data_IF_299489359964
#
_entry.id   IF_299489359964
#
_cell.length_a   1.000
_cell.length_b   1.000
_cell.length_c   1.000
_cell.angle_alpha   90.00
_cell.angle_beta   90.00
_cell.angle_gamma   90.00
#
_symmetry.space_group_name_H-M   'P 1'
#
loop_
_entity.id
_entity.type
_entity.pdbx_description
1 polymer ?
#
# COMPACT_ATOMS: atom_id res chain seq x y z
N UNK A 1 17.59 -0.22 21.49
CA UNK A 1 18.01 0.32 23.21
C UNK A 1 18.84 1.76 22.55
N UNK A 2 19.69 1.67 22.06
CA UNK A 2 20.31 3.55 21.50
C UNK A 2 19.17 4.07 20.84
N UNK A 3 17.72 3.79 20.52
CA UNK A 3 16.69 5.12 20.02
C UNK A 3 16.16 5.33 21.39
N UNK A 4 15.80 4.52 22.26
CA UNK A 4 15.07 4.62 23.35
C UNK A 4 16.36 5.71 24.23
N UNK A 5 17.35 5.66 24.73
CA UNK A 5 18.54 6.70 25.29
C UNK A 5 18.15 7.48 24.51
N UNK A 6 18.42 7.81 23.12
CA UNK A 6 18.11 9.72 22.63
C UNK A 6 16.96 10.32 22.96
N UNK A 7 15.86 9.46 23.00
CA UNK A 7 14.80 9.94 23.01
C UNK A 7 14.07 10.76 24.60
N UNK A 8 14.85 9.44 25.52
CA UNK A 8 14.51 9.51 26.86
C UNK A 8 15.07 10.17 27.78
N UNK A 9 16.81 10.64 26.92
CA UNK A 9 17.95 11.59 27.85
C UNK A 9 17.65 12.39 28.44
N UNK A 10 16.93 13.58 28.10
CA UNK A 10 16.40 14.69 28.51
C UNK A 10 15.09 14.50 30.21
N UNK A 11 14.45 13.44 29.61
CA UNK A 11 13.87 12.91 31.16
C UNK A 11 14.02 12.04 31.97
N UNK A 12 15.00 11.51 31.20
CA UNK A 12 16.22 10.39 32.71
C UNK A 12 17.15 11.29 33.50
N UNK A 13 17.70 12.20 32.81
CA UNK A 13 18.53 13.31 33.22
C UNK A 13 17.10 14.20 34.35
N UNK A 14 16.26 14.98 33.91
CA UNK A 14 15.90 15.22 35.00
C UNK A 14 14.92 14.30 36.26
N UNK A 15 14.61 12.65 36.18
CA UNK A 15 14.56 12.06 37.20
C UNK A 15 15.45 11.85 38.07
N UNK A 16 16.78 11.83 37.41
CA UNK A 16 18.03 11.24 37.80
C UNK A 16 18.42 12.84 38.80
N UNK A 17 17.94 13.99 38.12
CA UNK A 17 18.28 15.02 39.40
C UNK A 17 17.54 15.35 40.21
N UNK A 18 16.39 14.90 40.43
CA UNK A 18 15.28 15.06 41.34
C UNK A 18 15.26 13.95 42.36
N UNK A 19 15.77 12.77 41.80
CA UNK A 19 16.08 11.50 42.81
C UNK A 19 17.60 12.32 43.97
N UNK A 20 18.06 12.35 43.29
CA UNK A 20 19.72 13.10 43.91
C UNK A 20 19.36 14.78 44.21
N UNK A 21 18.45 15.27 43.59
CA UNK A 21 17.63 16.19 44.95
C UNK A 21 16.88 16.07 46.36
N UNK A 22 16.36 14.96 45.80
CA UNK A 22 15.45 14.44 47.39
C UNK A 22 16.52 13.56 48.46
N UNK A 23 17.28 12.83 47.58
CA UNK A 23 18.37 11.93 48.29
C UNK A 23 19.09 13.16 49.13
N UNK A 24 19.37 14.05 48.99
CA UNK A 24 20.35 15.11 49.79
C UNK A 24 18.93 15.49 50.85
N UNK A 25 18.00 16.40 50.78
CA UNK A 25 17.19 16.38 51.53
C UNK A 25 16.70 15.29 52.60
N UNK A 26 16.79 13.99 52.13
CA UNK A 26 16.88 12.49 53.36
C UNK A 26 17.69 12.56 54.50
N UNK A 27 18.92 13.56 53.50
CA UNK A 27 20.00 13.11 54.84
C UNK A 27 20.10 14.44 55.76
N UNK A 28 19.01 15.01 55.67
CA UNK A 28 19.03 16.20 56.85
C UNK A 28 18.36 15.87 58.16
N UNK A 29 18.63 16.65 59.22
CA UNK A 29 18.26 16.13 60.45
C UNK A 29 17.02 16.67 60.72
N UNK A 30 16.62 17.62 59.93
CA UNK A 30 15.10 18.29 60.31
C UNK A 30 14.35 17.76 60.02
N UNK A 31 13.20 17.23 61.10
CA UNK A 31 12.24 16.34 60.56
C UNK A 31 11.20 16.51 59.19
N UNK A 32 10.94 17.83 59.09
CA UNK A 32 10.07 18.40 57.97
C UNK A 32 11.17 18.53 57.36
N UNK A 33 12.14 18.25 56.62
CA UNK A 33 12.79 18.74 55.67
C UNK A 33 13.21 16.69 55.24
N UNK A 34 13.30 16.32 56.03
CA UNK A 34 13.46 14.95 55.91
C UNK A 34 12.02 14.25 55.08
N UNK A 35 10.79 14.45 55.93
CA UNK A 35 9.63 14.11 55.20
C UNK A 35 9.68 14.23 53.67
N UNK A 36 9.98 16.12 53.74
CA UNK A 36 9.93 16.12 52.48
C UNK A 36 10.61 15.54 51.20
N UNK A 37 12.24 15.58 51.80
CA UNK A 37 12.97 14.42 50.88
C UNK A 37 12.31 12.71 50.90
N UNK A 38 11.90 12.35 51.80
CA UNK A 38 11.35 10.79 51.32
C UNK A 38 10.03 10.98 50.39
N UNK A 39 9.17 12.24 50.60
CA UNK A 39 7.52 12.12 50.36
C UNK A 39 7.92 12.16 48.56
N UNK A 40 8.87 12.87 48.20
CA UNK A 40 9.73 13.50 46.83
C UNK A 40 10.07 12.01 46.42
N UNK A 41 11.26 11.21 46.75
CA UNK A 41 11.75 10.40 46.56
C UNK A 41 10.71 9.44 45.61
N UNK A 42 9.96 8.73 46.31
CA UNK A 42 8.93 7.97 46.93
C UNK A 42 7.73 8.21 45.83
N UNK A 43 7.11 9.38 45.41
CA UNK A 43 6.63 10.42 44.36
C UNK A 43 7.30 10.21 43.28
N UNK A 44 8.72 10.70 42.91
CA UNK A 44 9.15 10.92 41.45
C UNK A 44 9.78 9.41 41.00
N UNK A 45 10.08 8.23 42.20
CA UNK A 45 10.23 6.89 41.83
C UNK A 45 9.19 5.94 41.39
N UNK A 46 7.72 6.44 41.93
CA UNK A 46 6.67 5.69 41.42
C UNK A 46 6.31 5.90 40.49
N UNK A 47 6.27 7.91 39.91
CA UNK A 47 5.73 8.28 39.07
C UNK A 47 6.63 7.85 37.97
N UNK A 48 8.11 7.69 38.35
CA UNK A 48 8.92 7.18 36.68
C UNK A 48 8.52 5.66 36.46
N UNK A 49 8.83 4.99 37.51
CA UNK A 49 8.63 3.54 37.19
C UNK A 49 7.20 3.41 36.73
N UNK A 50 6.09 3.96 36.86
CA UNK A 50 4.70 4.18 35.99
C UNK A 50 4.76 4.41 34.51
N UNK A 51 5.40 5.36 34.55
CA UNK A 51 5.79 5.79 32.91
C UNK A 51 6.89 4.85 32.08
N UNK A 52 7.42 4.15 32.80
CA UNK A 52 8.00 3.37 32.15
C UNK A 52 7.92 1.82 31.86
N UNK A 53 6.88 1.78 32.86
CA UNK A 53 6.12 0.29 32.58
C UNK A 53 4.69 0.89 31.35
N UNK A 54 4.28 1.98 31.60
CA UNK A 54 2.78 2.36 30.57
C UNK A 54 3.90 2.18 29.07
N UNK A 55 4.72 2.96 29.49
CA UNK A 55 5.40 3.06 27.65
C UNK A 55 6.00 2.23 27.12
N UNK A 56 6.46 1.05 28.46
CA UNK A 56 6.91 -0.35 27.44
C UNK A 56 5.58 -1.25 27.22
N UNK A 57 4.62 -1.62 28.31
CA UNK A 57 3.10 -1.81 27.38
C UNK A 57 2.69 -1.26 26.65
N UNK A 58 2.55 0.09 25.99
CA UNK A 58 1.83 0.60 25.24
C UNK A 58 2.54 0.65 23.85
N UNK A 59 4.25 0.30 23.74
CA UNK A 59 4.87 -0.02 22.41
C UNK A 59 4.79 -1.44 22.25
N UNK A 60 4.96 -2.11 23.40
CA UNK A 60 4.42 -4.06 23.07
C UNK A 60 3.24 -4.00 22.15
N UNK A 61 1.66 -3.25 23.02
CA UNK A 61 0.68 -3.48 22.47
C UNK A 61 0.76 -2.88 20.57
N UNK A 62 1.53 -1.45 20.53
CA UNK A 62 1.48 -1.22 19.44
C UNK A 62 1.98 -1.72 18.05
N UNK A 63 3.21 -2.71 19.11
CA UNK A 63 4.05 -3.41 18.28
C UNK A 63 3.37 -4.67 17.85
N UNK A 64 2.41 -5.30 18.32
CA UNK A 64 1.14 -6.10 18.40
C UNK A 64 0.56 -5.79 17.18
N UNK A 65 -0.38 -5.23 17.46
CA UNK A 65 -1.32 -4.62 16.39
C UNK A 65 -1.60 -3.96 15.58
N UNK A 66 0.10 -2.94 15.48
CA UNK A 66 0.88 -2.75 14.29
C UNK A 66 1.10 -3.54 13.24
N UNK A 67 1.62 -5.46 13.49
CA UNK A 67 2.12 -6.14 12.49
C UNK A 67 1.29 -6.71 11.49
N UNK A 68 0.30 -7.67 12.44
CA UNK A 68 -1.36 -7.92 11.80
C UNK A 68 -1.63 -6.87 11.15
N UNK A 69 -1.94 -5.53 10.93
CA UNK A 69 -2.72 -4.82 10.33
C UNK A 69 -1.69 -3.63 8.97
N UNK A 70 -0.41 -4.37 9.15
CA UNK A 70 0.73 -4.11 7.93
C UNK A 70 0.83 -5.63 7.16
N UNK A 71 0.16 -6.63 7.42
CA UNK A 71 -0.17 -8.07 7.25
C UNK A 71 -0.99 -7.96 5.98
N UNK A 72 -2.02 -7.63 6.46
CA UNK A 72 -3.70 -7.33 6.08
C UNK A 72 -3.35 -6.22 4.89
N UNK A 73 -2.57 -4.89 5.32
CA UNK A 73 -2.35 -4.08 4.07
C UNK A 73 -1.86 -4.67 2.93
N UNK A 74 -0.46 -5.46 3.22
CA UNK A 74 0.17 -6.69 2.12
C UNK A 74 -0.42 -6.99 1.19
N UNK A 75 -1.28 -8.01 2.46
CA UNK A 75 -2.68 -8.74 1.38
C UNK A 75 -3.57 -7.91 0.53
N UNK A 76 -3.41 -7.15 1.09
CA UNK A 76 -4.77 -6.38 0.11
C UNK A 76 -4.28 -5.84 -1.18
N UNK A 77 -2.77 -5.13 -0.72
CA UNK A 77 -1.67 -4.76 -1.99
C UNK A 77 -1.97 -5.83 -3.35
N UNK A 78 -1.69 -6.99 -2.50
CA UNK A 78 -1.03 -7.94 -3.67
C UNK A 78 -1.87 -8.60 -4.15
N UNK A 79 -3.25 -8.48 -3.73
CA UNK A 79 -4.52 -9.26 -3.89
C UNK A 79 -4.49 -8.03 -5.26
N UNK A 80 -4.79 -7.52 -4.95
CA UNK A 80 -5.38 -5.72 -5.81
C UNK A 80 -4.34 -5.73 -7.07
N UNK A 81 -2.80 -6.22 -6.94
CA UNK A 81 -1.44 -5.99 -7.77
C UNK A 81 -2.24 -7.38 -8.71
N UNK A 82 -2.22 -8.70 -8.38
CA UNK A 82 -2.96 -9.33 -8.55
C UNK A 82 -3.43 -9.61 -9.88
N UNK A 83 -4.95 -8.79 -8.92
CA UNK A 83 -5.91 -8.91 -10.36
C UNK A 83 -5.58 -7.72 -11.44
N UNK A 84 -5.40 -7.04 -11.11
CA UNK A 84 -4.41 -6.21 -12.07
C UNK A 84 -3.70 -6.87 -13.31
N UNK A 85 -2.85 -7.95 -12.82
CA UNK A 85 -2.32 -8.48 -13.86
C UNK A 85 -2.68 -9.72 -14.38
N UNK A 86 -3.82 -10.72 -13.84
CA UNK A 86 -4.72 -11.24 -14.65
C UNK A 86 -5.13 -11.21 -15.67
N UNK A 87 -5.88 -9.73 -15.22
CA UNK A 87 -6.67 -8.59 -16.08
C UNK A 87 -5.85 -8.97 -17.54
N UNK A 88 -4.68 -8.22 -17.44
CA UNK A 88 -3.97 -7.35 -18.25
C UNK A 88 -3.05 -8.67 -19.15
N UNK A 89 -2.74 -9.59 -18.54
CA UNK A 89 -2.89 -11.13 -19.26
C UNK A 89 -3.87 -11.82 -20.18
N UNK A 90 -4.83 -11.81 -19.63
CA UNK A 90 -6.41 -12.38 -19.84
C UNK A 90 -6.34 -11.84 -21.30
N UNK A 91 -6.18 -10.30 -21.07
CA UNK A 91 -6.29 -9.35 -22.46
C UNK A 91 -5.43 -9.42 -23.65
N UNK A 92 -4.13 -10.20 -23.19
CA UNK A 92 -2.85 -10.02 -23.91
C UNK A 92 -3.19 -11.52 -24.85
N UNK A 93 -4.01 -12.79 -23.68
CA UNK A 93 -3.59 -14.06 -23.95
C UNK A 93 -5.13 -13.87 -25.00
N UNK A 94 -6.51 -13.42 -25.29
CA UNK A 94 -7.17 -13.20 -26.10
C UNK A 94 -6.83 -12.50 -27.39
N UNK A 95 -6.29 -12.41 -27.23
CA UNK A 95 -5.35 -11.31 -28.49
C UNK A 95 -4.46 -12.46 -29.27
N UNK A 96 -4.01 -13.61 -28.43
CA UNK A 96 -3.88 -14.63 -29.50
C UNK A 96 -2.03 -14.56 -29.07
N UNK A 97 -1.93 -13.39 -28.08
CA UNK A 97 -0.39 -13.52 -27.59
C UNK A 97 -0.34 -14.59 -26.41
N UNK A 98 0.80 -15.56 -26.34
CA UNK A 98 0.66 -17.08 -25.69
C UNK A 98 1.92 -16.47 -24.57
N UNK A 99 2.88 -15.50 -24.73
CA UNK A 99 3.82 -15.59 -24.01
C UNK A 99 4.85 -14.00 -24.00
N UNK A 100 4.81 -13.29 -23.42
CA UNK A 100 5.87 -12.06 -23.29
C UNK A 100 7.29 -12.14 -23.74
N UNK A 101 8.26 -11.60 -24.38
CA UNK A 101 9.49 -11.79 -24.55
C UNK A 101 10.20 -11.37 -23.60
N UNK A 102 9.99 -11.02 -22.34
CA UNK A 102 10.55 -10.36 -21.30
C UNK A 102 9.98 -10.97 -20.13
N UNK A 103 11.44 -10.45 -18.92
CA UNK A 103 11.05 -10.79 -17.67
C UNK A 103 9.89 -9.56 -16.54
N UNK A 104 10.02 -8.34 -17.67
CA UNK A 104 8.98 -7.28 -17.23
C UNK A 104 7.27 -8.31 -18.01
N UNK A 105 7.64 -8.99 -18.83
CA UNK A 105 5.96 -9.33 -18.95
C UNK A 105 5.13 -8.84 -20.12
N UNK A 106 4.38 -8.89 -19.63
CA UNK A 106 3.16 -7.49 -20.39
C UNK A 106 3.88 -5.68 -20.39
N UNK A 107 4.29 -5.33 -19.20
CA UNK A 107 4.51 -4.12 -18.48
C UNK A 107 5.98 -3.57 -19.47
N UNK A 108 5.62 -4.21 -20.63
CA UNK A 108 6.67 -2.76 -21.46
C UNK A 108 5.67 -2.53 -22.66
N UNK A 109 6.52 -1.28 -22.97
CA UNK A 109 5.18 -0.21 -23.60
C UNK A 109 4.59 -1.19 -24.83
N UNK A 110 5.98 -1.52 -25.11
CA UNK A 110 5.64 -2.30 -27.05
C UNK A 110 4.49 -3.43 -26.62
N UNK A 111 4.81 -4.63 -25.57
CA UNK A 111 4.18 -5.51 -25.50
C UNK A 111 2.69 -5.20 -25.21
N UNK A 112 2.44 -4.05 -24.06
CA UNK A 112 1.42 -3.83 -24.11
C UNK A 112 0.63 -2.83 -25.10
N UNK A 113 1.32 -2.41 -26.31
CA UNK A 113 0.76 -1.91 -27.27
C UNK A 113 0.17 -3.01 -28.33
N UNK A 114 0.27 -4.55 -27.84
CA UNK A 114 -0.08 -5.15 -29.09
C UNK A 114 -1.62 -5.33 -28.19
N UNK A 115 -1.97 -5.47 -27.05
CA UNK A 115 -3.12 -4.95 -26.39
C UNK A 115 -4.43 -4.12 -27.47
N UNK A 116 -3.58 -2.84 -27.18
CA UNK A 116 -4.41 -1.90 -27.87
C UNK A 116 -4.31 -1.90 -29.24
N UNK A 117 -3.93 -2.39 -29.78
CA UNK A 117 -3.85 -2.69 -31.39
C UNK A 117 -4.54 -3.88 -32.07
N UNK A 118 -5.06 -4.42 -31.18
CA UNK A 118 -5.64 -5.93 -31.36
C UNK A 118 -6.50 -6.14 -30.54
N UNK A 119 -6.98 -5.76 -29.44
CA UNK A 119 -8.27 -6.44 -28.40
C UNK A 119 -9.39 -5.62 -28.97
N UNK A 120 -10.57 -6.82 -29.45
CA UNK A 120 -11.72 -5.87 -30.00
C UNK A 120 -13.02 -5.85 -28.58
N UNK A 121 -13.48 -4.45 -28.82
CA UNK A 121 -14.13 -4.06 -27.33
C UNK A 121 -15.48 -5.09 -27.24
N UNK A 122 -16.30 -5.47 -29.10
CA UNK A 122 -17.08 -6.20 -29.04
C UNK A 122 -17.58 -7.69 -28.84
N UNK A 123 -16.42 -7.91 -28.98
CA UNK A 123 -15.62 -9.56 -28.80
C UNK A 123 -16.13 -9.98 -27.32
N UNK A 124 -16.30 -11.18 -27.18
CA UNK A 124 -16.92 -12.10 -25.58
C UNK A 124 -15.74 -11.73 -25.15
N UNK A 125 -15.48 -11.40 -24.12
CA UNK A 125 -14.30 -11.69 -22.95
C UNK A 125 -14.22 -12.98 -22.67
N UNK A 126 -13.32 -13.94 -21.95
CA UNK A 126 -13.10 -15.08 -21.79
C UNK A 126 -13.61 -15.64 -19.90
N UNK A 127 -14.67 -14.88 -19.70
CA UNK A 127 -15.42 -15.02 -18.42
C UNK A 127 -16.88 -15.28 -18.70
N UNK A 128 -17.12 -15.61 -17.40
CA UNK A 128 -18.45 -15.79 -16.71
C UNK A 128 -19.32 -15.33 -15.71
N UNK A 129 -20.19 -14.51 -16.19
CA UNK A 129 -21.38 -14.77 -17.38
C UNK A 129 -20.50 -13.93 -18.59
N UNK A 130 -21.06 -14.52 -19.59
CA UNK A 130 -20.26 -14.00 -20.95
C UNK A 130 -20.74 -12.94 -21.64
N UNK A 131 -19.99 -11.69 -21.24
CA UNK A 131 -19.90 -10.44 -21.54
C UNK A 131 -18.94 -9.76 -22.59
N UNK A 132 -19.25 -8.64 -22.98
CA UNK A 132 -18.18 -7.85 -24.18
C UNK A 132 -17.11 -7.64 -22.94
N UNK A 133 -15.86 -7.54 -23.86
CA UNK A 133 -14.89 -6.84 -23.59
C UNK A 133 -14.80 -5.35 -22.91
N UNK A 134 -15.57 -4.93 -23.76
CA UNK A 134 -16.01 -3.27 -23.59
C UNK A 134 -16.63 -3.61 -21.72
N UNK A 135 -17.50 -3.84 -21.82
CA UNK A 135 -18.75 -4.04 -20.27
C UNK A 135 -17.26 -4.93 -19.19
N UNK A 136 -16.72 -5.80 -19.86
CA UNK A 136 -15.75 -6.37 -18.59
C UNK A 136 -14.74 -5.46 -18.43
N UNK A 137 -13.80 -4.73 -19.41
CA UNK A 137 -12.70 -3.68 -18.52
C UNK A 137 -13.36 -2.51 -18.01
N UNK A 138 -14.63 -2.34 -18.45
CA UNK A 138 -15.53 -0.65 -17.76
C UNK A 138 -15.51 -1.35 -16.49
N UNK A 139 -16.03 -2.39 -15.99
CA UNK A 139 -16.04 -3.49 -14.34
C UNK A 139 -15.00 -3.75 -13.60
N UNK A 140 -14.04 -4.01 -14.74
CA UNK A 140 -12.63 -4.52 -13.80
C UNK A 140 -11.72 -3.15 -13.63
N UNK A 141 -12.09 -2.22 -14.42
CA UNK A 141 -11.36 -0.43 -14.05
C UNK A 141 -11.58 -0.22 -12.96
N UNK A 142 -13.11 0.01 -12.92
CA UNK A 142 -13.78 0.49 -11.69
C UNK A 142 -13.59 -0.15 -10.35
N UNK A 143 -13.57 -1.86 -10.36
CA UNK A 143 -12.65 -2.44 -9.33
C UNK A 143 -11.54 -2.29 -9.09
N UNK A 144 -10.71 -1.45 -9.70
CA UNK A 144 -9.21 -1.85 -9.90
C UNK A 144 -9.00 0.06 -8.97
N UNK A 145 -9.84 0.87 -9.15
CA UNK A 145 -9.92 2.24 -8.87
C UNK A 145 -10.54 2.19 -7.07
N UNK A 146 -11.50 1.62 -7.38
CA UNK A 146 -12.12 1.26 -5.73
C UNK A 146 -11.30 0.39 -4.81
N UNK A 147 -10.79 -0.42 -5.13
CA UNK A 147 -9.63 -1.24 -4.66
C UNK A 147 -8.45 -0.10 -4.41
N UNK A 148 -8.01 0.15 -5.26
CA UNK A 148 -6.86 1.24 -4.91
C UNK A 148 -7.35 2.05 -3.68
N UNK A 149 -8.49 2.79 -3.85
CA UNK A 149 -9.12 4.08 -2.84
C UNK A 149 -9.26 3.34 -1.59
N UNK A 150 -9.73 2.74 -1.21
CA UNK A 150 -10.49 1.32 -0.29
C UNK A 150 -8.51 1.04 0.33
N UNK A 151 -7.63 0.80 -0.25
CA UNK A 151 -6.50 0.65 0.31
C UNK A 151 -5.97 1.73 0.62
N UNK A 152 -6.22 3.04 0.28
CA UNK A 152 -5.26 4.03 0.38
C UNK A 152 -5.77 4.77 2.05
N UNK A 153 -7.36 4.36 1.74
CA UNK A 153 -8.47 5.03 2.97
C UNK A 153 -7.45 3.67 4.56
N UNK A 154 -7.85 2.47 4.29
CA UNK A 154 -7.89 1.57 5.33
C UNK A 154 -6.55 1.51 5.86
N UNK A 155 -5.24 1.73 4.97
CA UNK A 155 -3.79 1.15 5.05
C UNK A 155 -2.79 2.43 5.60
N UNK A 156 -3.52 3.91 5.24
CA UNK A 156 -2.71 4.80 5.19
C UNK A 156 -1.04 5.20 5.75
N UNK A 157 -1.64 4.84 7.15
CA UNK A 157 -0.96 4.53 8.47
C UNK A 157 0.25 3.24 8.45
N UNK A 158 -0.10 2.22 7.44
CA UNK A 158 0.72 0.97 7.51
C UNK A 158 1.36 0.62 5.91
N UNK A 159 0.87 1.23 4.93
CA UNK A 159 1.66 1.10 3.75
C UNK A 159 3.15 2.19 3.94
N UNK A 160 3.99 1.91 3.22
CA UNK A 160 5.14 2.91 3.24
C UNK A 160 4.30 3.94 2.46
N UNK A 161 4.97 5.38 2.75
CA UNK A 161 4.42 6.64 1.94
C UNK A 161 4.58 6.40 0.22
N UNK A 162 5.95 5.77 -0.17
CA UNK A 162 6.58 5.65 -1.71
C UNK A 162 5.14 4.67 -2.21
N UNK A 163 4.46 3.87 -1.77
CA UNK A 163 3.66 2.86 -2.37
C UNK A 163 2.35 3.35 -2.28
N UNK A 164 1.83 3.88 -1.20
CA UNK A 164 0.91 5.30 -1.08
C UNK A 164 0.50 6.14 -1.99
N UNK A 165 1.93 6.88 -2.64
CA UNK A 165 1.88 7.74 -3.58
C UNK A 165 1.73 6.41 -5.38
N UNK A 166 2.39 5.69 -5.08
CA UNK A 166 2.43 5.40 -6.92
C UNK A 166 1.11 4.47 -7.00
N UNK A 167 0.28 3.99 -5.52
CA UNK A 167 -0.90 3.64 -6.36
C UNK A 167 -2.01 4.17 -6.24
N UNK A 168 -1.69 5.52 -5.51
CA UNK A 168 -2.72 6.96 -5.61
C UNK A 168 -2.25 7.11 -7.13
N UNK A 169 -1.38 7.29 -8.00
CA UNK A 169 -0.75 8.07 -9.09
C UNK A 169 -1.24 7.13 -9.81
N UNK A 170 -1.27 5.54 -9.27
CA UNK A 170 -1.65 4.24 -10.67
C UNK A 170 -3.25 5.00 -11.18
N UNK A 171 -4.24 4.43 -9.83
CA UNK A 171 -5.55 5.28 -10.13
C UNK A 171 -6.51 6.03 -10.34
N UNK A 172 -5.56 7.69 -10.33
CA UNK A 172 -5.59 8.37 -10.84
C UNK A 172 -5.10 8.92 -12.50
N UNK A 173 -4.40 8.32 -12.86
CA UNK A 173 -3.59 7.92 -13.89
C UNK A 173 -4.46 8.06 -14.88
N UNK A 174 -4.25 8.97 -16.14
CA UNK A 174 -4.49 9.26 -17.50
C UNK A 174 -5.15 7.93 -18.38
N UNK A 175 -4.03 7.12 -18.22
CA UNK A 175 -4.35 5.77 -18.38
C UNK A 175 -5.62 5.21 -18.06
N UNK A 176 -5.91 5.17 -16.42
CA UNK A 176 -6.97 4.33 -16.10
C UNK A 176 -8.09 5.34 -16.38
N UNK A 177 -8.12 7.08 -16.35
CA UNK A 177 -9.58 7.85 -16.68
C UNK A 177 -10.13 7.42 -18.03
N UNK A 178 -8.53 7.48 -18.96
CA UNK A 178 -9.45 7.30 -20.55
C UNK A 178 -10.24 5.39 -20.82
N UNK A 179 -9.96 4.66 -20.35
CA UNK A 179 -11.39 3.84 -20.11
C UNK A 179 -12.48 3.95 -19.58
N UNK A 180 -12.63 4.87 -18.61
CA UNK A 180 -13.73 5.03 -18.25
C UNK A 180 -14.93 6.14 -19.13
N UNK A 181 -13.85 6.45 -20.21
CA UNK A 181 -14.50 7.67 -21.61
C UNK A 181 -14.85 6.96 -22.27
N UNK A 182 -14.42 5.48 -22.71
CA UNK A 182 -14.96 4.65 -24.06
C UNK A 182 -16.66 4.76 -24.38
N UNK A 183 -17.37 4.72 -23.11
CA UNK A 183 -18.73 5.05 -23.51
C UNK A 183 -19.27 6.26 -24.10
N UNK A 184 -18.94 7.43 -23.67
CA UNK A 184 -18.93 8.75 -23.75
C UNK A 184 -18.57 8.69 -25.43
N UNK A 185 -17.30 8.77 -25.62
CA UNK A 185 -16.72 8.44 -27.10
C UNK A 185 -17.20 7.47 -27.87
N UNK A 186 -17.95 6.32 -27.68
CA UNK A 186 -18.75 5.62 -28.66
C UNK A 186 -19.92 6.50 -28.54
N UNK A 187 -20.86 7.19 -28.03
CA UNK A 187 -21.81 7.62 -27.72
C UNK A 187 -21.65 9.39 -28.82
N UNK A 188 -20.86 9.80 -28.62
CA UNK A 188 -20.33 10.99 -29.71
C UNK A 188 -19.94 10.56 -31.19
N UNK A 189 -19.42 9.34 -31.16
CA UNK A 189 -18.79 8.08 -32.56
C UNK A 189 -20.42 7.96 -33.26
N UNK A 190 -21.67 7.73 -32.58
CA UNK A 190 -22.88 7.57 -32.94
C UNK A 190 -23.41 9.13 -33.58
N UNK A 191 -23.40 9.98 -32.32
CA UNK A 191 -23.85 11.24 -33.03
C UNK A 191 -23.46 11.96 -34.27
N UNK A 192 -22.31 11.47 -34.47
CA UNK A 192 -21.07 12.11 -35.51
C UNK A 192 -21.03 11.34 -36.66
N UNK A 193 -21.40 10.19 -36.57
CA UNK A 193 -21.45 9.15 -37.60
C UNK A 193 -20.09 8.70 -38.50
N UNK A 194 -19.09 8.93 -36.87
CA UNK A 194 -17.87 8.79 -37.17
C UNK A 194 -17.91 7.00 -37.28
N UNK A 195 -16.86 6.52 -38.17
CA UNK A 195 -16.52 5.19 -38.50
C UNK A 195 -15.36 4.52 -37.71
N UNK A 196 -15.17 4.60 -36.37
CA UNK A 196 -13.95 4.68 -35.74
C UNK A 196 -14.06 2.30 -35.78
N UNK A 197 -12.64 2.88 -35.76
CA UNK A 197 -12.61 0.69 -35.85
C UNK A 197 -12.46 0.56 -34.08
N UNK A 198 -13.23 -0.74 -33.65
CA UNK A 198 -13.56 -1.30 -32.57
C UNK A 198 -12.69 -2.05 -31.87
N UNK A 199 -11.15 -1.25 -31.54
CA UNK A 199 -9.97 -1.69 -30.61
C UNK A 199 -10.00 -0.99 -29.78
N UNK A 200 -9.56 -1.52 -28.75
CA UNK A 200 -8.79 -0.46 -27.24
C UNK A 200 -8.68 1.09 -27.70
N UNK A 201 -7.34 0.72 -28.65
CA UNK A 201 -6.42 2.19 -28.65
C UNK A 201 -7.31 2.80 -29.85
N UNK A 202 -8.44 2.77 -30.25
CA UNK A 202 -9.14 3.65 -30.33
C UNK A 202 -9.82 4.43 -29.60
N UNK A 203 -10.07 4.04 -28.80
CA UNK A 203 -11.15 4.66 -27.69
C UNK A 203 -10.12 5.19 -26.54
N UNK A 204 -9.12 4.79 -26.19
CA UNK A 204 -8.65 4.95 -25.09
C UNK A 204 -6.89 5.36 -25.51
N UNK A 205 -6.67 6.21 -24.19
CA UNK A 205 -4.88 7.00 -24.44
C UNK A 205 -4.12 5.59 -23.93
N UNK A 206 -2.77 5.08 -24.99
CA UNK A 206 -1.73 4.34 -24.59
C UNK A 206 -1.03 4.94 -23.81
N UNK A 207 -0.92 3.89 -22.12
CA UNK A 207 0.23 3.96 -21.29
C UNK A 207 0.91 4.67 -21.86
N UNK A 208 1.97 5.08 -21.07
CA UNK A 208 3.19 5.88 -21.38
C UNK A 208 4.17 4.47 -20.34
N UNK A 209 5.65 4.33 -20.77
CA UNK A 209 6.34 3.56 -19.84
C UNK A 209 6.23 3.92 -18.71
N UNK A 210 5.99 5.20 -18.19
CA UNK A 210 6.19 6.00 -16.97
C UNK A 210 4.84 5.39 -15.87
N UNK A 211 3.87 5.01 -16.61
CA UNK A 211 2.67 4.83 -15.96
C UNK A 211 2.53 3.13 -15.53
N UNK A 212 3.45 2.40 -16.47
CA UNK A 212 3.71 0.93 -16.60
C UNK A 212 4.64 0.77 -15.73
N UNK A 213 5.82 1.60 -15.57
CA UNK A 213 6.59 1.65 -14.13
C UNK A 213 6.36 1.58 -12.79
N UNK A 214 4.92 2.22 -12.77
CA UNK A 214 4.13 2.32 -11.43
C UNK A 214 3.68 1.35 -10.91
N UNK A 215 3.18 0.53 -11.89
CA UNK A 215 2.39 -1.19 -11.34
C UNK A 215 4.07 -1.91 -11.50
N UNK A 216 4.67 -1.92 -11.89
CA UNK A 216 6.06 -2.71 -11.88
C UNK A 216 6.72 -2.57 -10.41
N UNK A 217 6.48 -1.16 -10.28
CA UNK A 217 6.89 -0.77 -8.47
C UNK A 217 6.34 -1.31 -7.33
N UNK A 218 4.88 -1.20 -7.34
CA UNK A 218 3.90 -2.00 -6.61
C UNK A 218 4.39 -3.57 -6.55
N UNK A 219 4.32 -4.25 -7.51
CA UNK A 219 5.07 -5.74 -8.05
C UNK A 219 6.19 -5.89 -7.14
N UNK A 220 7.23 -4.96 -7.61
CA UNK A 220 8.43 -5.30 -6.72
C UNK A 220 8.13 -4.98 -5.11
N UNK A 221 7.80 -4.30 -4.91
CA UNK A 221 7.31 -4.12 -3.37
C UNK A 221 6.92 -5.23 -2.57
N UNK A 222 6.10 -5.23 -3.69
CA UNK A 222 5.30 -6.72 -2.95
C UNK A 222 5.98 -8.20 -3.12
N UNK A 223 7.09 -8.65 -4.56
CA UNK A 223 7.90 -9.42 -4.10
C UNK A 223 9.00 -9.18 -2.78
N UNK A 224 9.41 -7.77 -2.68
CA UNK A 224 10.35 -7.64 -1.46
C UNK A 224 9.67 -8.13 -0.56
N UNK A 225 8.83 -7.43 -0.42
CA UNK A 225 7.96 -7.62 1.41
C UNK A 225 7.21 -8.33 1.82
N UNK A 226 7.25 -9.63 0.72
CA UNK A 226 7.10 -11.24 0.77
C UNK A 226 8.30 -11.81 1.34
N UNK A 227 9.39 -11.60 1.15
CA UNK A 227 10.18 -11.72 1.60
C UNK A 227 10.49 -11.44 3.21
N UNK A 228 10.11 -10.42 3.49
CA UNK A 228 10.51 -10.02 5.10
C UNK A 228 9.23 -10.89 5.74
N UNK A 229 8.10 -10.50 5.55
CA UNK A 229 7.07 -10.93 5.98
C UNK A 229 6.59 -12.42 6.11
N UNK A 230 7.03 -13.45 5.14
CA UNK A 230 7.47 -15.11 5.27
C UNK A 230 8.07 -15.53 6.32
N UNK A 231 9.08 -14.70 6.74
CA UNK A 231 9.63 -15.20 7.74
C UNK A 231 8.92 -14.97 9.32
N UNK A 232 7.76 -14.15 9.02
CA UNK A 232 7.06 -14.01 10.48
C UNK A 232 5.36 -14.35 10.20
N UNK A 233 4.99 -14.98 9.00
CA UNK A 233 3.84 -15.53 9.12
C UNK A 233 3.80 -16.50 7.94
N UNK A 234 3.37 -17.92 8.39
CA UNK A 234 3.39 -18.94 7.41
C UNK A 234 1.65 -18.79 6.32
N UNK A 235 2.39 -19.27 5.02
CA UNK A 235 1.35 -19.07 3.97
C UNK A 235 0.91 -17.59 3.66
N UNK A 236 1.93 -16.68 3.19
CA UNK A 236 2.24 -15.67 2.80
C UNK A 236 1.43 -15.91 1.35
N UNK A 237 0.70 -14.91 0.52
CA UNK A 237 0.40 -14.75 -0.79
C UNK A 237 1.63 -14.29 -1.16
N UNK A 238 2.06 -14.88 -2.22
CA UNK A 238 3.10 -13.66 -3.67
C UNK A 238 2.27 -13.19 -4.39
N UNK A 239 2.62 -12.22 -5.04
CA UNK A 239 2.47 -11.94 -6.27
C UNK A 239 2.67 -12.58 -7.44
N UNK A 240 1.91 -12.85 -8.36
CA UNK A 240 2.24 -13.35 -9.37
C UNK A 240 3.17 -13.37 -10.17
N UNK A 241 3.25 -14.08 -11.69
CA UNK A 241 4.98 -14.06 -11.95
C UNK A 241 4.40 -12.73 -13.40
N UNK A 242 5.03 -12.35 -13.77
CA UNK A 242 4.76 -11.37 -15.23
C UNK A 242 4.49 -11.93 -16.12
N UNK A 243 5.23 -13.47 -16.43
CA UNK A 243 5.36 -14.25 -17.82
C UNK A 243 3.68 -14.71 -17.79
#
# INVERSE_FOLDING_TARGET
MKDFWNDYKMIILVILSLLIFSFVLMLREEELVNNIGISLFVNVSTTALTVLVIDRLYRRIEVRKKKPLEFAAYNDVTLWCNKFISFWQTAYRDCGYYAPKTDKGIFLEDEFRRIYDSLQLDAIAPVTPKISWERYLLSENQRMIDGGREILVKYAYYIPPEIYKVIYQLIDSPFIYTICNIPAIKLSDIEFKTNRKNVLGAYTAKPKQAELDLFLKVHGWCFTKHKELGKLFKGVRTVSALI
#
